data_IF_003737236466
#
_entry.id   IF_003737236466
#
_cell.length_a   1.000
_cell.length_b   1.000
_cell.length_c   1.000
_cell.angle_alpha   90.00
_cell.angle_beta   90.00
_cell.angle_gamma   90.00
#
_symmetry.space_group_name_H-M   'P 1'
#
loop_
_entity.id
_entity.type
_entity.pdbx_description
1 polymer ?
#
# COMPACT_ATOMS: atom_id res chain seq x y z
N UNK A 1 14.89 18.96 7.35
CA UNK A 1 15.25 18.85 8.14
C UNK A 1 14.93 17.09 8.48
N UNK A 2 16.45 16.96 9.28
CA UNK A 2 16.81 15.36 9.33
C UNK A 2 16.58 15.05 10.89
N UNK A 3 15.76 14.57 11.57
CA UNK A 3 15.43 14.08 12.61
C UNK A 3 16.30 12.75 13.26
N UNK A 4 16.47 12.42 11.92
CA UNK A 4 17.70 10.85 12.40
C UNK A 4 18.93 10.99 12.15
N UNK A 5 19.81 10.68 12.81
CA UNK A 5 21.39 10.44 12.22
C UNK A 5 21.28 8.96 11.65
N UNK A 6 21.86 8.91 10.76
CA UNK A 6 22.13 7.34 10.07
C UNK A 6 23.06 6.67 11.37
N UNK A 7 22.86 5.24 10.66
CA UNK A 7 21.83 4.62 10.56
C UNK A 7 20.45 4.66 11.53
N UNK A 8 20.44 4.94 12.80
CA UNK A 8 18.85 4.74 13.63
C UNK A 8 19.34 5.38 14.65
N UNK A 9 20.19 6.36 15.05
CA UNK A 9 19.96 7.03 16.07
C UNK A 9 19.12 8.86 15.92
N UNK A 10 18.00 8.57 17.11
CA UNK A 10 17.00 9.62 17.13
C UNK A 10 17.69 11.26 17.60
N UNK A 11 17.94 12.22 16.80
CA UNK A 11 18.44 13.16 16.92
C UNK A 11 17.19 14.36 17.62
N UNK A 12 16.12 13.88 17.72
CA UNK A 12 15.01 14.32 18.37
C UNK A 12 13.90 13.73 18.39
N UNK A 13 13.26 13.60 19.46
CA UNK A 13 12.20 12.63 19.48
C UNK A 13 11.05 13.35 19.71
N UNK A 14 11.17 14.93 20.45
CA UNK A 14 9.89 16.01 20.20
C UNK A 14 10.93 16.95 19.69
N UNK A 15 10.00 17.41 18.57
CA UNK A 15 10.30 19.03 17.91
C UNK A 15 9.06 19.72 18.23
N UNK A 16 8.08 19.54 18.24
CA UNK A 16 7.28 20.35 18.78
C UNK A 16 6.26 21.26 17.80
N UNK A 17 6.78 22.92 17.76
CA UNK A 17 6.29 23.78 17.01
C UNK A 17 7.17 24.34 16.55
N UNK A 18 7.32 24.50 15.45
CA UNK A 18 8.39 25.29 15.13
C UNK A 18 7.98 26.75 14.07
N UNK A 19 8.73 28.09 13.92
CA UNK A 19 7.91 28.93 13.26
C UNK A 19 8.83 28.51 11.88
N UNK A 20 7.47 28.28 10.83
CA UNK A 20 7.20 28.03 9.63
C UNK A 20 8.42 28.71 8.89
N UNK A 21 8.46 29.78 9.15
CA UNK A 21 9.61 30.43 7.96
C UNK A 21 11.27 29.81 8.49
N UNK A 22 11.16 29.04 9.64
CA UNK A 22 12.87 28.37 9.87
C UNK A 22 13.03 26.94 9.57
N UNK A 23 11.53 26.53 8.77
CA UNK A 23 11.15 25.65 8.00
C UNK A 23 11.46 25.34 6.96
N UNK A 24 11.80 26.85 6.41
CA UNK A 24 11.37 27.17 4.60
C UNK A 24 10.38 27.24 3.92
N UNK A 25 9.13 27.37 5.02
CA UNK A 25 8.17 27.51 4.19
C UNK A 25 7.69 29.31 4.45
N UNK A 26 6.88 29.46 2.78
CA UNK A 26 6.92 30.98 3.12
C UNK A 26 5.30 31.60 3.47
N UNK A 27 5.38 31.37 4.85
CA UNK A 27 4.18 31.27 5.64
C UNK A 27 4.29 32.02 7.06
N UNK A 28 2.85 32.82 7.30
CA UNK A 28 3.06 33.30 8.71
C UNK A 28 2.71 31.92 9.58
N UNK A 29 3.38 32.05 10.80
CA UNK A 29 2.59 30.95 11.83
C UNK A 29 4.00 29.68 12.04
N UNK A 30 3.65 28.34 12.72
CA UNK A 30 4.11 27.58 12.74
C UNK A 30 3.99 26.20 12.45
N UNK A 31 5.07 25.59 12.28
CA UNK A 31 4.55 24.06 11.82
C UNK A 31 4.90 23.26 13.47
N UNK A 32 3.57 22.28 13.40
CA UNK A 32 3.90 21.20 14.40
C UNK A 32 4.00 20.09 13.71
N UNK A 33 5.10 19.59 14.35
CA UNK A 33 6.14 18.32 13.56
C UNK A 33 5.27 16.98 15.25
N UNK A 34 4.48 16.29 14.32
CA UNK A 34 3.97 15.59 15.40
C UNK A 34 5.26 14.64 15.39
N UNK A 35 5.04 13.88 16.69
CA UNK A 35 6.20 12.82 17.43
C UNK A 35 6.48 11.65 16.82
N UNK A 36 7.80 10.87 16.51
CA UNK A 36 7.52 9.30 15.88
C UNK A 36 8.02 8.61 17.33
N UNK A 37 7.68 7.63 17.81
CA UNK A 37 8.00 6.54 18.71
C UNK A 37 9.74 5.92 18.56
N UNK A 38 9.81 6.04 17.01
CA UNK A 38 10.97 4.86 16.71
C UNK A 38 11.44 4.99 15.07
N UNK A 39 12.14 4.64 14.46
CA UNK A 39 12.49 5.08 13.00
C UNK A 39 11.51 4.81 12.21
N UNK A 40 10.31 3.96 12.30
CA UNK A 40 9.64 2.76 11.67
C UNK A 40 8.08 3.76 12.15
N UNK A 41 8.13 4.47 13.21
CA UNK A 41 7.06 4.65 13.57
C UNK A 41 6.71 6.12 13.87
N UNK A 42 6.53 6.85 12.84
CA UNK A 42 6.21 7.70 12.82
C UNK A 42 5.27 8.83 13.12
N UNK A 43 5.20 9.95 13.15
CA UNK A 43 3.89 11.02 13.40
C UNK A 43 2.97 10.74 12.34
N UNK A 44 2.91 9.80 11.30
CA UNK A 44 1.90 9.50 10.54
C UNK A 44 0.67 8.33 11.36
N UNK A 45 1.40 7.67 11.90
CA UNK A 45 1.27 6.06 12.84
C UNK A 45 0.63 6.86 14.04
N UNK A 46 0.98 8.06 14.59
CA UNK A 46 0.61 8.94 15.91
C UNK A 46 -0.77 9.43 15.30
N UNK A 47 -0.87 10.31 14.31
CA UNK A 47 -1.68 10.89 14.07
C UNK A 47 -2.90 10.18 13.25
N UNK A 48 -2.66 9.08 12.72
CA UNK A 48 -4.33 7.91 12.75
C UNK A 48 -4.43 7.39 14.09
N UNK A 49 -3.97 7.33 14.95
CA UNK A 49 -3.81 6.93 16.58
C UNK A 49 -5.07 7.83 16.92
N UNK A 50 -4.60 9.11 16.54
CA UNK A 50 -5.32 9.93 17.19
C UNK A 50 -6.89 10.20 16.42
N UNK A 51 -6.74 10.25 15.33
CA UNK A 51 -7.57 10.54 14.18
C UNK A 51 -8.87 9.31 14.57
N UNK A 52 -8.28 8.11 15.14
CA UNK A 52 -8.83 6.85 15.08
C UNK A 52 -9.58 6.32 16.35
N UNK A 53 -9.05 7.51 17.42
CA UNK A 53 -9.05 7.30 18.78
C UNK A 53 -8.91 5.83 19.41
N UNK A 54 -7.61 5.31 18.85
CA UNK A 54 -7.57 3.89 19.82
C UNK A 54 -7.29 4.02 20.76
N UNK A 55 -6.41 4.58 21.58
CA UNK A 55 -6.06 4.89 22.91
C UNK A 55 -7.27 5.03 23.68
N UNK A 56 -8.38 5.74 23.05
CA UNK A 56 -9.61 5.32 24.07
C UNK A 56 -9.79 4.53 24.15
N UNK A 57 -10.62 3.03 23.19
CA UNK A 57 -10.94 2.03 23.42
C UNK A 57 -10.91 1.30 24.39
N UNK A 58 -11.75 0.79 25.27
CA UNK A 58 -12.01 -0.61 25.60
C UNK A 58 -11.79 -1.90 25.08
N UNK A 59 -12.27 -1.90 23.67
CA UNK A 59 -12.33 -3.16 23.13
C UNK A 59 -10.85 -3.13 22.66
N UNK A 60 -9.88 -4.38 22.38
CA UNK A 60 -8.63 -4.60 21.56
C UNK A 60 -9.49 -4.11 19.83
N UNK A 61 -8.68 -3.31 19.47
CA UNK A 61 -8.65 -2.86 18.25
C UNK A 61 -7.56 -3.06 17.75
N UNK A 62 -7.62 -2.86 15.90
CA UNK A 62 -6.43 -3.16 15.07
C UNK A 62 -6.50 -1.73 14.53
N UNK A 63 -4.64 -0.48 14.31
CA UNK A 63 -4.45 0.34 13.36
C UNK A 63 -3.37 -0.38 12.49
N UNK A 64 -3.82 -0.68 11.17
CA UNK A 64 -2.70 -0.83 10.43
C UNK A 64 -2.46 0.28 9.14
N UNK A 65 -1.67 0.58 9.10
CA UNK A 65 -1.22 1.62 7.74
C UNK A 65 0.36 0.54 6.56
N UNK A 66 -0.44 0.52 5.58
CA UNK A 66 0.15 -0.32 4.74
C UNK A 66 0.80 0.15 3.56
N UNK A 67 1.70 0.62 3.79
CA UNK A 67 2.43 1.48 2.49
C UNK A 67 4.05 0.82 2.27
N UNK A 68 4.78 1.25 1.95
CA UNK A 68 6.13 0.58 1.43
C UNK A 68 6.50 0.08 2.78
N UNK A 69 6.31 0.07 4.29
CA UNK A 69 6.72 -0.50 5.27
C UNK A 69 5.28 -0.93 5.61
N UNK A 70 4.72 -2.17 6.54
CA UNK A 70 3.15 -1.93 7.00
C UNK A 70 3.29 -1.13 8.78
N UNK A 71 3.28 -0.69 8.97
CA UNK A 71 2.92 -0.27 10.24
C UNK A 71 1.66 -0.79 10.87
N UNK A 72 1.43 -1.54 12.49
CA UNK A 72 0.65 -1.63 13.01
C UNK A 72 0.65 -1.63 14.51
N UNK A 73 -0.46 -0.97 15.16
CA UNK A 73 -0.59 -0.50 16.37
C UNK A 73 -2.09 -1.75 16.82
N UNK A 74 -1.65 -2.21 17.71
CA UNK A 74 -2.52 -3.45 18.45
C UNK A 74 -2.61 -3.01 19.75
N UNK A 75 -4.26 -2.79 20.48
CA UNK A 75 -3.93 -3.15 21.62
C UNK A 75 -5.44 -1.87 21.97
N UNK A 76 -5.62 -1.31 23.62
CA UNK A 76 -7.02 -0.54 23.56
C UNK A 76 -6.10 0.69 24.66
N UNK A 77 -6.95 1.19 25.28
CA UNK A 77 -6.86 2.05 26.58
C UNK A 77 -5.09 1.44 27.62
N UNK A 78 -5.34 0.40 27.45
CA UNK A 78 -4.62 0.19 29.05
C UNK A 78 -3.54 -0.64 28.39
N UNK A 79 -3.40 -0.66 27.17
CA UNK A 79 -2.14 -1.11 26.45
C UNK A 79 -2.06 -0.51 24.70
N UNK A 80 -0.94 -0.37 24.50
CA UNK A 80 -0.26 -0.21 23.09
C UNK A 80 0.76 -1.09 22.53
N UNK A 81 0.85 -2.19 21.97
CA UNK A 81 1.75 -2.85 20.79
C UNK A 81 1.98 -2.05 19.64
N UNK A 82 3.33 -1.95 19.35
CA UNK A 82 3.15 -0.99 17.99
C UNK A 82 4.51 -2.36 16.77
N UNK A 83 4.04 -2.15 16.00
CA UNK A 83 5.18 -3.37 15.11
C UNK A 83 5.12 -2.49 13.73
N UNK A 84 6.32 -2.89 12.84
CA UNK A 84 6.72 -2.25 11.62
C UNK A 84 7.42 -3.17 11.11
N UNK A 85 7.09 -3.76 9.71
CA UNK A 85 7.67 -4.44 8.92
C UNK A 85 7.55 -4.12 7.01
N UNK A 86 8.78 -4.60 6.90
CA UNK A 86 9.39 -3.69 5.36
C UNK A 86 8.28 -4.80 4.62
N UNK A 87 7.20 -4.23 4.06
CA UNK A 87 6.23 -4.95 2.90
C UNK A 87 6.56 -4.90 1.45
N UNK A 88 7.30 -3.27 1.36
CA UNK A 88 7.84 -3.43 0.03
C UNK A 88 7.01 -2.39 -0.76
N UNK A 89 7.08 -1.26 -2.06
CA UNK A 89 6.15 -0.94 -2.25
C UNK A 89 4.82 -1.49 -3.17
N UNK A 90 4.89 -2.51 -3.31
CA UNK A 90 3.13 -2.86 -4.40
C UNK A 90 2.29 -2.78 -4.01
N UNK A 91 1.88 -1.87 -2.81
CA UNK A 91 0.52 -1.83 -2.99
C UNK A 91 0.35 -0.11 -3.09
N UNK A 92 2.05 0.97 -3.26
CA UNK A 92 2.03 1.83 -3.89
C UNK A 92 1.96 1.88 -5.27
N UNK A 93 2.24 0.73 -5.90
CA UNK A 93 2.36 1.13 -7.56
C UNK A 93 3.70 1.05 -7.83
N UNK A 94 4.72 0.98 -7.11
CA UNK A 94 6.14 1.54 -6.98
C UNK A 94 7.19 -0.15 -7.72
N UNK A 95 6.68 -1.41 -7.63
CA UNK A 95 7.29 -2.47 -7.98
C UNK A 95 6.58 -3.21 -9.35
N UNK A 96 5.21 -2.61 -9.22
CA UNK A 96 4.09 -3.53 -10.37
C UNK A 96 4.53 -2.98 -11.81
N UNK A 97 4.76 -3.42 -12.75
CA UNK A 97 5.49 -3.05 -14.34
C UNK A 97 4.35 -1.65 -14.88
N UNK A 98 3.01 -2.08 -14.38
CA UNK A 98 1.88 -0.63 -14.98
C UNK A 98 1.46 -0.24 -13.56
N UNK A 99 2.28 -0.38 -12.09
CA UNK A 99 1.89 0.37 -10.99
C UNK A 99 1.72 2.11 -11.36
N UNK A 100 1.21 2.61 -10.42
CA UNK A 100 0.99 4.29 -10.66
C UNK A 100 0.38 4.45 -9.26
N UNK A 101 0.43 6.20 -8.81
CA UNK A 101 -0.18 6.48 -7.68
C UNK A 101 -1.31 6.39 -8.06
N UNK A 102 -2.47 6.62 -6.92
CA UNK A 102 -3.38 7.29 -7.80
C UNK A 102 -3.87 8.63 -7.55
N UNK A 103 -4.09 8.37 -9.35
CA UNK A 103 -3.84 9.96 -10.30
C UNK A 103 -4.75 9.68 -11.25
N UNK A 104 -4.96 10.91 -11.95
CA UNK A 104 -5.98 11.02 -13.27
C UNK A 104 -5.15 9.79 -14.24
N UNK A 105 -6.23 8.79 -14.91
CA UNK A 105 -5.83 7.45 -15.60
C UNK A 105 -5.57 6.30 -14.89
N UNK A 106 -5.23 6.41 -13.38
CA UNK A 106 -4.97 5.00 -12.70
C UNK A 106 -6.42 4.11 -12.35
N UNK A 107 -6.24 3.22 -12.64
CA UNK A 107 -7.71 2.01 -12.41
C UNK A 107 -7.59 1.83 -11.26
N UNK A 108 -8.51 2.30 -10.61
CA UNK A 108 -8.42 2.14 -8.87
C UNK A 108 -9.78 0.83 -8.16
N UNK A 109 -10.54 0.46 -9.57
CA UNK A 109 -11.31 -0.42 -8.74
C UNK A 109 -11.60 -1.16 -10.00
N UNK A 110 -11.78 -2.83 -9.74
CA UNK A 110 -11.68 -4.06 -10.86
C UNK A 110 -12.64 -4.56 -10.62
N UNK A 111 -13.74 -5.11 -11.42
CA UNK A 111 -14.30 -6.41 -11.40
C UNK A 111 -14.29 -7.29 -12.03
N UNK A 112 -14.49 -8.80 -11.85
CA UNK A 112 -14.38 -9.63 -13.26
C UNK A 112 -15.97 -10.28 -13.15
N UNK A 113 -17.04 -10.04 -14.18
CA UNK A 113 -17.99 -10.33 -14.15
C UNK A 113 -18.40 -11.27 -15.44
N UNK A 114 -18.90 -12.29 -15.58
CA UNK A 114 -19.13 -12.83 -16.73
C UNK A 114 -17.96 -13.41 -17.83
N UNK A 115 -16.79 -13.64 -17.17
CA UNK A 115 -15.39 -13.89 -17.45
C UNK A 115 -14.73 -12.15 -18.25
N UNK A 116 -15.51 -11.41 -18.00
CA UNK A 116 -15.19 -9.16 -18.78
C UNK A 116 -14.81 -9.20 -17.31
N UNK A 117 -13.44 -8.03 -17.72
CA UNK A 117 -12.84 -7.39 -16.51
C UNK A 117 -13.70 -6.17 -16.92
N UNK A 118 -14.15 -5.83 -15.89
CA UNK A 118 -14.42 -4.08 -16.07
C UNK A 118 -13.82 -2.87 -15.20
N UNK A 119 -13.02 -1.94 -15.31
CA UNK A 119 -12.38 -1.07 -14.60
C UNK A 119 -12.89 0.33 -14.33
N UNK A 120 -12.51 0.69 -12.87
CA UNK A 120 -13.07 2.10 -13.34
C UNK A 120 -11.86 2.94 -13.13
N UNK A 121 -11.85 4.26 -14.03
CA UNK A 121 -10.29 4.54 -13.92
C UNK A 121 -10.87 6.24 -13.21
N UNK A 122 -9.81 6.46 -12.32
CA UNK A 122 -9.77 7.55 -11.99
C UNK A 122 -9.86 8.96 -13.02
N UNK A 123 -10.71 9.55 -12.92
CA UNK A 123 -10.77 10.82 -14.19
C UNK A 123 -11.18 10.73 -15.14
N UNK A 124 -11.12 11.22 -15.98
CA UNK A 124 -11.89 10.99 -17.22
C UNK A 124 -10.86 10.92 -18.83
N UNK A 125 -9.72 10.47 -18.39
CA UNK A 125 -8.26 10.09 -19.14
C UNK A 125 -8.57 8.60 -19.39
N UNK A 126 -7.38 8.38 -20.35
CA UNK A 126 -7.32 7.06 -20.46
C UNK A 126 -6.36 6.14 -19.70
N UNK A 127 -6.78 5.20 -19.33
CA UNK A 127 -5.99 4.47 -18.61
C UNK A 127 -4.33 4.32 -18.68
N UNK A 128 -3.50 4.37 -17.90
CA UNK A 128 -2.65 4.51 -17.97
C UNK A 128 -1.39 3.73 -17.16
N UNK A 129 -2.33 2.47 -16.12
CA UNK A 129 -1.48 2.03 -15.31
C UNK A 129 -3.22 1.66 -14.16
N UNK A 130 -2.36 0.97 -12.78
CA UNK A 130 -3.53 0.38 -11.83
C UNK A 130 -2.59 0.99 -10.53
N UNK A 131 -3.27 1.60 -9.72
CA UNK A 131 -2.95 1.97 -8.40
C UNK A 131 -3.06 0.97 -7.06
N UNK A 132 -2.63 1.24 -6.30
CA UNK A 132 -2.90 -0.22 -4.77
C UNK A 132 -4.23 -0.17 -4.86
N UNK A 133 -5.23 0.04 -4.86
CA UNK A 133 -6.83 -0.31 -4.42
C UNK A 133 -6.71 -1.17 -5.72
N UNK A 134 -7.18 -0.57 -7.05
CA UNK A 134 -6.83 -1.48 -8.25
C UNK A 134 -6.09 -2.54 -8.16
N UNK A 135 -4.83 -2.92 -7.67
CA UNK A 135 -4.43 -4.05 -7.34
C UNK A 135 -5.02 -5.00 -6.76
N UNK A 136 -5.28 -4.35 -5.57
CA UNK A 136 -5.98 -5.16 -4.48
C UNK A 136 -7.12 -5.98 -5.15
N UNK A 137 -7.81 -5.18 -5.50
CA UNK A 137 -9.16 -5.66 -6.08
C UNK A 137 -9.11 -6.62 -7.27
N UNK A 138 -7.90 -6.48 -8.59
CA UNK A 138 -7.46 -7.33 -9.42
C UNK A 138 -7.32 -8.68 -9.00
N UNK A 139 -6.49 -8.58 -7.79
CA UNK A 139 -5.82 -10.06 -7.14
C UNK A 139 -7.14 -10.52 -6.60
N UNK A 140 -7.94 -9.91 -6.00
CA UNK A 140 -8.87 -10.57 -5.41
C UNK A 140 -9.92 -11.06 -5.97
N UNK A 141 -10.33 -10.53 -7.57
CA UNK A 141 -10.77 -10.54 -8.85
C UNK A 141 -10.16 -11.72 -9.12
N UNK A 142 -9.45 -12.13 -9.80
CA UNK A 142 -8.75 -12.99 -10.36
C UNK A 142 -8.70 -14.59 -9.38
N UNK A 143 -8.23 -14.18 -7.98
CA UNK A 143 -8.54 -15.03 -7.24
C UNK A 143 -10.02 -15.83 -7.20
N UNK A 144 -10.69 -15.10 -7.01
CA UNK A 144 -12.44 -15.56 -6.46
C UNK A 144 -12.90 -16.24 -8.05
N UNK A 145 -12.42 -15.87 -8.93
CA UNK A 145 -12.73 -16.16 -10.32
C UNK A 145 -11.66 -17.41 -11.06
N UNK A 146 -11.07 -17.92 -10.25
CA UNK A 146 -10.26 -19.13 -10.12
C UNK A 146 -8.93 -18.65 -11.34
N UNK A 147 -8.63 -17.48 -12.24
CA UNK A 147 -7.68 -17.42 -12.84
C UNK A 147 -6.63 -17.12 -11.97
N UNK A 148 -6.44 -17.19 -10.90
CA UNK A 148 -4.84 -17.63 -10.16
C UNK A 148 -5.70 -18.52 -9.35
N UNK A 149 -4.75 -19.71 -8.96
CA UNK A 149 -4.63 -20.56 -7.95
C UNK A 149 -4.04 -19.69 -6.59
N UNK A 150 -4.35 -20.87 -5.34
CA UNK A 150 -3.90 -20.62 -4.56
C UNK A 150 -2.25 -20.07 -4.05
N UNK A 151 -1.42 -20.84 -4.52
CA UNK A 151 0.17 -20.13 -4.98
C UNK A 151 0.17 -19.08 -5.48
N UNK A 152 -0.77 -18.10 -6.37
CA UNK A 152 -0.84 -17.11 -6.93
C UNK A 152 -0.42 -17.33 -8.52
N UNK A 153 -0.47 -18.54 -9.15
CA UNK A 153 -0.27 -18.70 -10.07
C UNK A 153 -1.28 -18.51 -10.86
N UNK A 154 -0.83 -17.62 -12.07
CA UNK A 154 -1.75 -17.46 -13.33
C UNK A 154 -2.68 -19.32 -13.84
N UNK A 155 -3.78 -19.13 -14.21
CA UNK A 155 -4.37 -20.53 -15.07
C UNK A 155 -4.90 -20.23 -16.15
N UNK A 156 -3.95 -19.92 -17.39
CA UNK A 156 -4.34 -19.87 -19.07
C UNK A 156 -5.57 -20.60 -19.51
N UNK A 157 -5.95 -21.47 -18.77
CA UNK A 157 -6.88 -22.15 -19.34
C UNK A 157 -8.44 -21.36 -18.92
N UNK A 158 -8.20 -20.49 -17.94
CA UNK A 158 -9.84 -19.63 -17.04
C UNK A 158 -9.90 -18.84 -18.02
N UNK A 159 -9.43 -18.38 -18.94
CA UNK A 159 -9.38 -16.84 -19.55
C UNK A 159 -8.44 -16.55 -20.98
N UNK A 160 -8.68 -16.23 -21.77
CA UNK A 160 -7.99 -15.46 -23.13
C UNK A 160 -7.21 -14.38 -23.16
N UNK A 161 -8.29 -13.56 -21.35
CA UNK A 161 -6.98 -12.57 -21.07
C UNK A 161 -5.61 -13.14 -20.25
N UNK A 162 -5.44 -14.25 -20.09
CA UNK A 162 -4.38 -14.71 -19.90
C UNK A 162 -3.42 -15.02 -20.72
N UNK A 163 -2.18 -14.66 -21.15
CA UNK A 163 -1.63 -14.93 -22.00
C UNK A 163 0.01 -14.70 -21.68
N UNK A 164 0.94 -15.47 -22.48
CA UNK A 164 2.06 -15.16 -22.75
C UNK A 164 2.25 -13.72 -23.56
N UNK A 165 3.35 -12.62 -22.80
CA UNK A 165 3.95 -11.79 -23.65
C UNK A 165 5.06 -11.90 -24.52
N UNK A 166 4.84 -11.69 -25.40
CA UNK A 166 5.81 -12.00 -26.44
C UNK A 166 6.96 -11.13 -26.39
N UNK A 167 6.96 -9.95 -25.68
CA UNK A 167 8.39 -9.48 -25.46
C UNK A 167 8.97 -10.06 -24.25
N UNK A 168 8.74 -10.47 -23.25
CA UNK A 168 9.40 -10.73 -21.95
C UNK A 168 8.99 -12.58 -21.95
N UNK A 169 8.63 -12.90 -22.58
CA UNK A 169 7.94 -14.50 -22.22
C UNK A 169 7.18 -14.94 -20.99
N UNK A 170 6.84 -14.02 -20.37
CA UNK A 170 6.02 -13.73 -18.74
C UNK A 170 4.34 -13.85 -19.11
N UNK A 171 4.07 -14.76 -18.10
CA UNK A 171 2.48 -15.16 -18.36
C UNK A 171 2.41 -13.43 -18.21
N UNK A 172 1.15 -12.98 -18.44
CA UNK A 172 0.05 -11.69 -17.76
C UNK A 172 -1.42 -11.95 -18.23
N UNK A 173 -2.19 -11.05 -17.18
CA UNK A 173 -3.23 -11.08 -17.43
C UNK A 173 -3.54 -9.31 -17.98
N UNK A 174 -4.42 -9.62 -19.19
CA UNK A 174 -4.40 -8.47 -19.80
C UNK A 174 -5.69 -7.38 -19.10
N UNK A 175 -5.63 -6.45 -18.10
CA UNK A 175 -6.65 -6.26 -17.46
C UNK A 175 -7.42 -4.63 -18.32
N UNK A 176 -6.87 -3.94 -19.23
CA UNK A 176 -7.17 -3.11 -20.15
C UNK A 176 -6.57 -3.60 -21.63
N UNK A 177 -6.71 -2.69 -22.23
CA UNK A 177 -6.51 -2.84 -23.57
C UNK A 177 -4.53 -2.47 -23.36
N UNK A 178 -3.41 -3.19 -23.59
CA UNK A 178 -2.13 -2.84 -23.72
C UNK A 178 -1.99 -2.57 -22.45
N UNK A 179 -2.62 -2.90 -21.26
CA UNK A 179 -2.28 -3.28 -19.74
C UNK A 179 -2.09 -4.31 -19.37
N UNK A 180 -1.07 -4.88 -19.04
CA UNK A 180 -1.06 -6.23 -18.26
C UNK A 180 -0.32 -6.32 -16.89
N UNK A 181 -0.87 -6.96 -16.02
CA UNK A 181 -0.43 -7.28 -14.61
C UNK A 181 0.71 -8.69 -14.94
N UNK A 182 1.40 -9.11 -14.72
CA UNK A 182 2.76 -9.94 -14.74
C UNK A 182 1.95 -11.13 -13.16
N UNK A 183 2.58 -12.25 -13.86
CA UNK A 183 3.24 -12.89 -13.02
C UNK A 183 4.35 -12.96 -11.88
N UNK A 184 5.10 -11.90 -12.51
CA UNK A 184 6.39 -11.03 -11.36
C UNK A 184 5.61 -10.37 -10.40
N UNK A 185 4.82 -9.56 -10.54
CA UNK A 185 3.77 -8.62 -10.10
C UNK A 185 2.97 -8.99 -9.04
N UNK A 186 2.40 -10.68 -9.51
CA UNK A 186 1.16 -11.02 -8.24
C UNK A 186 2.97 -11.52 -7.16
N UNK A 187 3.77 -12.05 -7.61
CA UNK A 187 4.43 -12.59 -6.45
C UNK A 187 5.59 -11.48 -5.72
N UNK A 188 5.12 -9.98 -6.34
CA UNK A 188 5.84 -9.02 -5.26
C UNK A 188 4.53 -9.00 -4.19
N UNK A 189 3.32 -8.58 -4.79
CA UNK A 189 2.24 -8.70 -3.84
C UNK A 189 2.30 -9.18 -3.08
N UNK A 190 2.35 -11.08 -3.23
CA UNK A 190 2.49 -12.31 -2.10
C UNK A 190 3.41 -11.82 -1.48
N UNK A 191 4.68 -11.61 -1.41
CA UNK A 191 5.71 -11.06 -0.41
C UNK A 191 5.53 -10.04 0.52
N UNK A 192 4.48 -8.74 -0.21
CA UNK A 192 3.82 -7.81 0.71
C UNK A 192 3.37 -8.33 1.84
N UNK A 193 1.88 -8.92 0.99
CA UNK A 193 1.02 -9.58 1.93
C UNK A 193 1.57 -10.70 2.81
N UNK A 194 3.02 -11.22 2.65
CA UNK A 194 3.53 -12.21 3.49
C UNK A 194 4.03 -11.33 4.60
N UNK A 195 4.21 -10.39 4.84
CA UNK A 195 5.18 -9.65 5.63
C UNK A 195 3.99 -8.59 6.59
N UNK A 196 3.07 -8.57 5.76
CA UNK A 196 2.15 -7.75 6.46
C UNK A 196 1.11 -9.05 7.18
N UNK A 197 1.11 -10.54 6.97
CA UNK A 197 0.78 -11.56 7.85
C UNK A 197 1.59 -11.56 8.87
N UNK A 198 2.87 -12.07 8.51
CA UNK A 198 3.83 -12.42 10.06
C UNK A 198 3.66 -11.09 10.75
N UNK A 199 3.14 -10.24 10.66
CA UNK A 199 3.92 -8.68 11.75
C UNK A 199 2.32 -8.87 12.59
N UNK A 200 0.64 -9.92 12.00
CA UNK A 200 -0.15 -9.81 12.56
C UNK A 200 -0.48 -11.15 13.34
N UNK A 201 0.48 -12.17 13.33
CA UNK A 201 1.01 -14.16 13.53
C UNK A 201 1.80 -13.12 15.06
N UNK A 202 2.71 -12.37 14.91
CA UNK A 202 3.42 -12.50 15.98
C UNK A 202 3.62 -11.29 17.17
#
# INVERSE_FOLDING_TARGET
FCVFSSPYAVRADRVGFLPAKEMGFPMKGCVYCVPGKSNYLGGDILSGMIATELYKKETISVFFDIGTNGELVVGNREFLLCGAGAAGPALEGGVVKTGMRAAEGAVDTVKIEDGKIQCHVIGEGKPKGICGSGIIDLLAELFLNGWINLFGTLQPERSEKIKEDPKTGEWCVEYREGLNFYQSDIAEFLRTKSAAYTMVEY
#
